data_IF_455733384387
#
_entry.id   IF_455733384387
#
_cell.length_a   1.000
_cell.length_b   1.000
_cell.length_c   1.000
_cell.angle_alpha   90.00
_cell.angle_beta   90.00
_cell.angle_gamma   90.00
#
_symmetry.space_group_name_H-M   'P 1'
#
loop_
_entity.id
_entity.type
_entity.pdbx_description
1 polymer ?
#
# COMPACT_ATOMS: atom_id res chain seq x y z
N UNK A 1 -6.54 -3.30 -30.89
CA UNK A 1 -7.77 -3.22 -29.74
C UNK A 1 -7.67 -5.15 -29.60
N UNK A 2 -7.03 -5.42 -28.43
CA UNK A 2 -6.95 -7.33 -28.48
C UNK A 2 -8.22 -7.13 -27.46
N UNK A 3 -9.50 -7.98 -28.28
CA UNK A 3 -10.13 -8.40 -27.26
C UNK A 3 -10.15 -9.19 -25.83
N UNK A 4 -9.67 -8.92 -24.80
CA UNK A 4 -9.23 -9.60 -23.75
C UNK A 4 -10.59 -10.57 -24.19
N UNK A 5 -10.54 -11.99 -23.78
CA UNK A 5 -11.42 -12.63 -23.46
C UNK A 5 -11.46 -12.71 -21.78
N UNK A 6 -12.86 -12.61 -21.52
CA UNK A 6 -13.71 -12.34 -19.84
C UNK A 6 -13.37 -12.94 -19.43
N UNK A 7 -12.01 -13.18 -18.80
CA UNK A 7 -11.84 -14.57 -18.03
C UNK A 7 -13.29 -14.62 -16.70
N UNK A 8 -13.62 -16.20 -16.99
CA UNK A 8 -14.88 -16.58 -15.63
C UNK A 8 -14.18 -15.83 -14.77
N UNK A 9 -15.02 -15.16 -13.83
CA UNK A 9 -14.28 -14.81 -12.58
C UNK A 9 -14.38 -16.43 -11.49
N UNK A 10 -13.51 -16.96 -11.36
CA UNK A 10 -13.64 -18.00 -10.03
C UNK A 10 -13.25 -17.60 -8.68
N UNK A 11 -13.04 -17.81 -8.19
CA UNK A 11 -12.42 -17.83 -7.01
C UNK A 11 -11.16 -17.76 -6.84
N UNK A 12 -10.39 -18.62 -7.51
CA UNK A 12 -8.87 -18.78 -7.60
C UNK A 12 -8.64 -17.75 -8.73
N UNK A 13 -9.27 -17.36 -9.35
CA UNK A 13 -8.48 -15.84 -10.75
C UNK A 13 -9.26 -14.84 -9.50
N UNK A 14 -9.64 -14.78 -8.82
CA UNK A 14 -10.55 -13.68 -7.87
C UNK A 14 -8.85 -13.24 -7.04
N UNK A 15 -8.69 -14.70 -6.29
CA UNK A 15 -7.70 -14.42 -5.21
C UNK A 15 -6.09 -13.89 -5.72
N UNK A 16 -5.94 -14.40 -7.01
CA UNK A 16 -4.87 -14.74 -7.42
C UNK A 16 -4.85 -12.68 -7.98
N UNK A 17 -6.09 -12.29 -8.64
CA UNK A 17 -5.86 -10.82 -8.61
C UNK A 17 -5.43 -9.91 -7.40
N UNK A 18 -6.25 -10.34 -6.15
CA UNK A 18 -5.66 -9.45 -5.17
C UNK A 18 -4.00 -9.91 -4.64
N UNK A 19 -3.46 -11.10 -4.69
CA UNK A 19 -2.73 -11.36 -4.57
C UNK A 19 -1.58 -10.22 -5.74
N UNK A 20 -1.64 -11.25 -7.08
CA UNK A 20 -0.64 -10.05 -7.58
C UNK A 20 -1.28 -8.44 -7.45
N UNK A 21 -2.04 -7.92 -7.47
CA UNK A 21 -2.26 -6.57 -6.70
C UNK A 21 -1.05 -5.80 -5.35
N UNK A 22 -1.63 -6.99 -4.49
CA UNK A 22 -0.44 -6.64 -3.32
C UNK A 22 0.78 -7.02 -3.25
N UNK A 23 1.19 -7.80 -4.46
CA UNK A 23 2.64 -8.04 -4.70
C UNK A 23 3.37 -6.84 -5.40
N UNK A 24 2.28 -6.03 -6.48
CA UNK A 24 2.75 -5.27 -7.19
C UNK A 24 2.64 -3.56 -6.19
N UNK A 25 1.94 -3.74 -5.20
CA UNK A 25 2.04 -2.58 -3.94
C UNK A 25 3.06 -2.75 -3.17
N UNK A 26 3.32 -4.00 -2.63
CA UNK A 26 4.06 -4.21 -1.35
C UNK A 26 5.70 -3.81 -2.35
N UNK A 27 6.12 -3.91 -3.89
CA UNK A 27 7.32 -3.47 -4.59
C UNK A 27 7.55 -1.95 -4.44
N UNK A 28 6.43 -1.30 -4.70
CA UNK A 28 6.09 0.17 -4.86
C UNK A 28 6.18 0.71 -3.08
N UNK A 29 5.84 0.12 -2.56
CA UNK A 29 5.24 0.83 -1.22
C UNK A 29 6.54 0.45 -0.27
N UNK A 30 7.35 -0.43 -0.30
CA UNK A 30 8.49 -0.93 0.59
C UNK A 30 10.00 -0.76 -0.12
N UNK A 31 10.17 -0.82 -1.49
CA UNK A 31 11.03 -1.13 -1.98
C UNK A 31 11.85 0.46 -1.77
N UNK A 32 11.09 1.32 -2.60
CA UNK A 32 11.96 2.79 -2.45
C UNK A 32 12.78 3.24 -0.94
N UNK A 33 11.77 2.66 0.14
CA UNK A 33 12.37 3.14 1.18
C UNK A 33 13.34 2.20 1.79
N UNK A 34 13.30 1.33 1.59
CA UNK A 34 14.28 0.10 1.86
C UNK A 34 15.87 0.19 1.17
N UNK A 35 15.94 0.69 -0.03
CA UNK A 35 16.91 1.18 -0.85
C UNK A 35 17.01 2.45 -0.63
N UNK A 36 16.84 3.65 -0.56
CA UNK A 36 17.11 4.58 0.06
C UNK A 36 17.55 4.96 1.27
N UNK A 37 17.26 4.37 2.33
CA UNK A 37 17.32 4.03 3.69
C UNK A 37 18.87 3.41 3.29
N UNK A 38 19.16 2.44 3.17
CA UNK A 38 20.16 1.15 2.98
C UNK A 38 21.44 2.01 2.12
N UNK A 39 21.28 3.22 1.49
CA UNK A 39 21.92 4.11 0.79
C UNK A 39 22.28 5.25 1.77
N UNK A 40 21.59 5.90 2.11
CA UNK A 40 21.71 7.09 3.13
C UNK A 40 21.81 6.50 4.50
N UNK A 41 22.22 5.44 5.07
CA UNK A 41 22.78 4.97 6.24
C UNK A 41 24.40 5.19 5.67
N UNK A 42 25.05 5.40 4.93
CA UNK A 42 26.79 5.16 4.76
C UNK A 42 26.81 7.19 4.50
N UNK A 43 25.45 7.75 4.99
CA UNK A 43 25.74 9.69 5.36
C UNK A 43 25.34 9.66 6.17
N UNK A 44 24.78 8.73 7.10
CA UNK A 44 24.23 9.07 8.32
C UNK A 44 25.08 10.19 9.67
N UNK A 45 26.22 10.33 9.48
CA UNK A 45 27.21 11.24 10.01
C UNK A 45 26.46 12.81 9.93
N UNK A 46 25.99 13.14 8.24
CA UNK A 46 25.13 14.18 7.98
C UNK A 46 23.45 14.29 8.63
N UNK A 47 23.28 15.35 9.14
CA UNK A 47 22.13 15.31 9.73
C UNK A 47 20.95 15.57 8.83
N UNK A 48 21.41 15.62 7.37
CA UNK A 48 20.40 15.83 6.43
C UNK A 48 20.08 14.48 5.90
N UNK A 49 21.14 13.56 5.78
CA UNK A 49 20.68 11.64 5.42
C UNK A 49 19.94 11.53 6.29
N UNK A 50 19.83 11.97 7.79
CA UNK A 50 18.77 11.16 9.05
C UNK A 50 17.21 12.07 8.65
N UNK A 51 16.89 12.70 8.53
CA UNK A 51 15.96 13.47 7.93
C UNK A 51 15.51 13.33 6.82
N UNK A 52 16.44 12.85 5.61
CA UNK A 52 15.86 12.43 4.77
C UNK A 52 15.25 10.69 4.69
N UNK A 53 16.15 10.13 5.49
CA UNK A 53 15.79 8.68 5.71
C UNK A 53 14.28 8.64 6.65
N UNK A 54 14.38 9.53 7.76
CA UNK A 54 12.72 9.71 8.37
C UNK A 54 11.37 10.28 7.22
N UNK A 55 12.02 11.08 5.86
CA UNK A 55 11.03 11.54 5.09
C UNK A 55 10.75 9.83 4.28
N UNK A 56 11.24 9.38 4.27
CA UNK A 56 11.14 7.93 3.31
C UNK A 56 10.62 7.08 4.06
N UNK A 57 10.34 6.94 5.48
CA UNK A 57 9.11 6.31 6.09
C UNK A 57 7.91 6.06 5.79
N UNK A 58 7.73 7.51 5.15
CA UNK A 58 6.64 8.12 4.61
C UNK A 58 5.96 7.18 3.62
N UNK A 59 6.59 6.98 2.60
CA UNK A 59 6.09 5.53 1.83
C UNK A 59 5.92 4.49 2.10
N UNK A 60 6.25 3.92 3.31
CA UNK A 60 5.79 2.80 4.07
C UNK A 60 4.38 2.95 4.69
N UNK A 61 4.06 4.19 5.27
CA UNK A 61 2.57 4.80 5.38
C UNK A 61 1.36 4.53 4.04
N UNK A 62 1.95 5.00 3.39
CA UNK A 62 1.13 5.01 2.04
C UNK A 62 1.29 3.43 1.11
N UNK A 63 1.80 3.01 1.98
CA UNK A 63 2.06 1.24 1.32
C UNK A 63 0.51 0.87 1.23
N UNK A 64 -0.58 0.86 2.10
CA UNK A 64 -1.84 0.05 2.52
C UNK A 64 -2.78 1.01 0.95
N UNK A 65 -2.30 2.02 1.26
CA UNK A 65 -3.29 2.87 -0.18
C UNK A 65 -2.93 2.45 -1.47
N UNK A 66 -1.55 2.34 -1.47
CA UNK A 66 -0.80 2.13 -2.87
C UNK A 66 -1.46 0.01 -3.28
N UNK A 67 -1.27 -0.83 -2.46
CA UNK A 67 -1.95 -1.78 -2.53
C UNK A 67 -3.30 -1.61 -3.13
N UNK A 68 -4.31 -1.22 -2.23
CA UNK A 68 -5.28 -1.04 -2.31
C UNK A 68 -6.04 -0.23 -4.03
N UNK A 69 -5.71 0.17 -4.48
CA UNK A 69 -5.43 1.13 -5.45
C UNK A 69 -4.84 0.44 -6.75
N UNK A 70 -3.84 -0.64 -6.51
CA UNK A 70 -3.10 -1.84 -7.29
C UNK A 70 -4.33 -2.72 -7.58
N UNK A 71 -4.68 -3.45 -6.40
CA UNK A 71 -6.13 -4.06 -6.40
C UNK A 71 -7.24 -4.18 -6.89
N UNK A 72 -7.28 -2.62 -7.08
CA UNK A 72 -8.75 -1.48 -7.91
C UNK A 72 -8.25 -2.11 -9.62
N UNK A 73 -7.05 -1.86 -9.84
CA UNK A 73 -6.72 -1.93 -11.33
C UNK A 73 -6.63 -2.94 -11.67
N UNK A 74 -6.56 -4.58 -11.04
CA UNK A 74 -6.13 -5.98 -10.94
C UNK A 74 -7.66 -6.03 -11.53
N UNK A 75 -8.90 -5.52 -11.23
CA UNK A 75 -10.22 -5.48 -11.18
C UNK A 75 -10.70 -4.82 -12.26
N UNK A 76 -10.17 -3.71 -13.19
CA UNK A 76 -10.19 -2.90 -14.28
C UNK A 76 -11.31 -2.15 -13.88
N UNK A 77 -10.98 -1.41 -12.45
CA UNK A 77 -11.52 0.03 -12.05
C UNK A 77 -11.11 1.05 -12.54
N UNK A 78 -11.83 1.67 -12.76
CA UNK A 78 -11.13 3.67 -13.13
C UNK A 78 -10.84 3.70 -12.18
N UNK A 79 -10.41 5.23 -12.12
CA UNK A 79 -9.37 6.06 -11.60
C UNK A 79 -10.22 6.12 -10.07
N UNK A 80 -11.55 6.70 -10.17
CA UNK A 80 -12.23 7.13 -9.01
C UNK A 80 -12.33 5.70 -7.91
N UNK A 81 -13.07 4.75 -8.59
CA UNK A 81 -13.46 3.71 -8.00
C UNK A 81 -12.00 3.01 -7.51
N UNK A 82 -10.84 2.61 -8.07
CA UNK A 82 -9.21 2.89 -7.50
C UNK A 82 -9.34 3.37 -5.81
N UNK A 83 -9.08 4.40 -6.15
CA UNK A 83 -9.40 5.48 -5.09
C UNK A 83 -9.70 5.74 -3.92
N UNK A 84 -11.01 5.04 -4.49
CA UNK A 84 -12.03 4.78 -3.37
C UNK A 84 -11.76 3.26 -2.37
N UNK A 85 -11.69 2.39 -3.50
CA UNK A 85 -10.60 1.21 -2.55
C UNK A 85 -9.49 1.36 -2.02
N UNK A 86 -8.42 2.21 -2.59
CA UNK A 86 -7.18 2.82 -2.06
C UNK A 86 -7.39 3.62 -0.41
N UNK A 87 -8.58 4.35 -0.47
CA UNK A 87 -9.33 5.27 0.51
C UNK A 87 -9.58 4.17 1.93
N UNK A 88 -9.98 2.96 1.38
CA UNK A 88 -10.75 1.87 1.68
C UNK A 88 -9.42 1.19 2.87
N UNK A 89 -8.88 1.23 2.06
CA UNK A 89 -7.50 -0.25 2.78
C UNK A 89 -6.50 0.65 3.34
N UNK A 90 -6.67 2.29 2.94
CA UNK A 90 -5.56 2.58 4.05
C UNK A 90 -5.76 2.61 5.30
N UNK A 91 -7.32 3.19 6.07
CA UNK A 91 -7.94 3.36 7.05
C UNK A 91 -7.84 1.95 7.49
N UNK A 92 -8.44 1.17 6.77
CA UNK A 92 -8.83 -0.39 7.30
C UNK A 92 -7.61 -1.11 7.69
N UNK A 93 -7.04 -1.04 7.06
CA UNK A 93 -5.05 -1.51 7.03
C UNK A 93 -4.07 -1.34 8.99
N UNK A 94 -4.94 -0.43 9.71
CA UNK A 94 -4.85 0.21 10.72
C UNK A 94 -3.46 0.46 10.46
N UNK A 95 -3.05 1.18 9.73
CA UNK A 95 -1.53 1.89 9.84
C UNK A 95 -1.70 3.23 10.54
N UNK A 96 -2.96 4.19 10.57
CA UNK A 96 -3.32 4.97 11.75
C UNK A 96 -3.87 4.57 12.45
N UNK A 97 -3.63 4.56 14.12
CA UNK A 97 -4.16 4.82 15.16
C UNK A 97 -3.99 5.51 15.60
N UNK A 98 -5.05 5.53 16.87
CA UNK A 98 -5.02 6.72 18.17
C UNK A 98 -4.38 6.53 18.90
N UNK A 99 -3.29 7.44 19.59
CA UNK A 99 -2.71 7.29 20.65
C UNK A 99 -3.23 8.19 21.33
N UNK A 100 -3.42 7.64 22.68
CA UNK A 100 -3.78 8.08 23.75
C UNK A 100 -3.25 8.73 24.62
N UNK A 101 -1.97 8.83 24.66
CA UNK A 101 -1.54 9.45 25.64
C UNK A 101 -1.16 11.19 24.67
N UNK A 102 -0.81 10.97 23.51
CA UNK A 102 -0.76 11.91 22.71
C UNK A 102 -1.99 13.01 22.58
N UNK A 103 -3.41 12.17 22.44
CA UNK A 103 -4.37 12.84 21.91
C UNK A 103 -4.66 13.25 20.93
N UNK A 104 -4.14 12.44 19.55
CA UNK A 104 -3.74 12.51 18.48
C UNK A 104 -3.78 11.07 17.71
N UNK A 105 -4.23 10.92 16.07
CA UNK A 105 -3.82 9.68 14.98
C UNK A 105 -2.29 10.16 14.96
N UNK A 106 -1.68 8.95 15.01
CA UNK A 106 -0.03 8.63 14.50
C UNK A 106 -0.07 7.48 13.54
N UNK A 107 0.23 7.63 12.17
CA UNK A 107 0.76 6.67 11.65
C UNK A 107 2.07 6.28 11.67
N UNK A 108 2.28 4.77 11.25
CA UNK A 108 3.27 4.18 11.54
C UNK A 108 3.27 3.18 10.83
N UNK A 109 4.56 2.49 9.92
CA UNK A 109 4.48 1.29 10.03
C UNK A 109 3.85 1.32 8.32
N UNK A 110 3.86 0.27 7.92
CA UNK A 110 2.91 -0.26 6.62
C UNK A 110 1.58 -0.68 6.62
N UNK A 111 1.05 -0.54 7.71
CA UNK A 111 -0.30 -1.52 8.14
C UNK A 111 -0.31 -3.10 8.10
N UNK A 112 -1.31 -3.62 8.69
CA UNK A 112 -2.10 -4.89 8.65
C UNK A 112 -1.89 -5.22 6.52
N UNK A 113 -1.07 -5.75 6.20
CA UNK A 113 -1.18 -6.47 4.36
C UNK A 113 -2.50 -7.55 4.74
N UNK A 114 -2.70 -8.45 5.32
CA UNK A 114 -4.30 -9.12 5.46
C UNK A 114 -5.43 -8.49 5.90
N UNK A 115 -5.43 -7.51 6.73
CA UNK A 115 -6.67 -6.28 6.68
C UNK A 115 -6.33 -5.64 5.27
N UNK A 116 -5.48 -5.21 4.75
CA UNK A 116 -5.56 -4.64 3.44
C UNK A 116 -5.95 -5.29 2.39
N UNK A 117 -5.41 -6.19 2.23
CA UNK A 117 -5.68 -8.00 1.06
C UNK A 117 -7.76 -8.05 1.29
N UNK A 118 -7.98 -8.21 3.14
CA UNK A 118 -9.48 -8.71 2.94
C UNK A 118 -10.51 -7.40 2.74
N UNK A 119 -9.79 -6.16 2.96
CA UNK A 119 -10.68 -4.73 2.79
C UNK A 119 -10.69 -4.52 1.37
N UNK A 120 -9.67 -4.77 0.66
CA UNK A 120 -9.82 -4.82 -0.93
C UNK A 120 -10.36 -5.18 -1.57
N UNK A 121 -10.51 -7.10 -1.34
CA UNK A 121 -11.09 -8.16 -1.37
C UNK A 121 -12.42 -7.86 -1.34
N UNK A 122 -13.38 -7.19 -0.43
CA UNK A 122 -14.92 -6.75 -0.15
C UNK A 122 -15.06 -5.25 -0.71
N UNK A 123 -14.15 -4.57 -1.62
CA UNK A 123 -14.04 -3.47 -1.98
C UNK A 123 -14.02 -3.60 -3.65
N UNK A 124 -13.76 -4.45 -3.94
CA UNK A 124 -14.03 -5.39 -5.58
C UNK A 124 -14.78 -5.82 -6.54
#
# INVERSE_FOLDING_TARGET
>A
MEAQAKQKMTASVFINKILAGTALGVIVGLIPNAVLSAILKYFSQYPIAVTITQIAVIFQLATPLIIGGLIGLQFGFKPMQMMVVAGACFVASGVVTYNAELQKYVGAGTGDLINTMVTAGIAV
#
